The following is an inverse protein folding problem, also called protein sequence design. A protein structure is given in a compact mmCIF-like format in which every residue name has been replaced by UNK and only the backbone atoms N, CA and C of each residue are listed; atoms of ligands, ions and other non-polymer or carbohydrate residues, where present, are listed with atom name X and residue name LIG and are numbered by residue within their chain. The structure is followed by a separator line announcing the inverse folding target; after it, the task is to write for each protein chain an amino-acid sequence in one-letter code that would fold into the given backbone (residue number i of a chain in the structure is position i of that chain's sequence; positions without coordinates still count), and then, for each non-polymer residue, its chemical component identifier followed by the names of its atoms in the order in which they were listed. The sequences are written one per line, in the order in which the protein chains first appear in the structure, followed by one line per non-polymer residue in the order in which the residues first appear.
data_IF_799306916356
#
_entry.id   IF_799306916356
#
_cell.length_a   1.000
_cell.length_b   1.000
_cell.length_c   1.000
_cell.angle_alpha   90.00
_cell.angle_beta   90.00
_cell.angle_gamma   90.00
#
_symmetry.space_group_name_H-M   'P 1'
#
loop_
_entity.id
_entity.type
_entity.pdbx_description
1 polymer ?
#
# COMPACT_ATOMS: atom_id res chain seq x y z
N UNK A 1 -1.86 17.70 49.20
CA UNK A 1 -1.38 17.42 48.49
C UNK A 1 -1.62 15.40 47.98
N UNK A 2 -2.31 16.10 46.76
CA UNK A 2 -2.86 14.53 46.24
C UNK A 2 -2.22 14.58 44.86
N UNK A 3 -1.46 13.63 44.90
CA UNK A 3 -1.21 13.14 43.59
C UNK A 3 -2.34 13.20 42.19
N UNK A 4 -2.37 13.29 41.43
CA UNK A 4 -3.31 13.40 40.33
C UNK A 4 -2.36 12.16 39.42
N UNK A 5 -3.53 11.43 38.65
CA UNK A 5 -2.92 10.20 38.12
C UNK A 5 -2.11 11.28 36.70
N UNK A 6 -0.58 10.92 36.27
CA UNK A 6 -0.46 11.20 35.38
C UNK A 6 -0.94 10.52 34.24
N UNK A 7 -1.94 11.52 33.50
CA UNK A 7 -2.18 10.71 32.15
C UNK A 7 -0.52 10.90 31.07
N UNK A 8 -0.40 10.08 30.92
CA UNK A 8 1.16 10.02 29.73
C UNK A 8 0.24 10.65 28.94
N UNK A 9 0.97 11.68 27.78
CA UNK A 9 0.51 11.97 26.57
C UNK A 9 0.29 10.64 25.40
N UNK A 10 -0.63 10.49 25.20
CA UNK A 10 -0.53 9.38 23.81
C UNK A 10 0.49 10.03 22.89
N UNK A 11 1.50 9.13 22.27
CA UNK A 11 2.10 9.62 21.72
C UNK A 11 1.32 9.39 20.47
N UNK A 12 0.66 10.08 19.14
CA UNK A 12 0.46 9.31 18.03
C UNK A 12 1.69 8.97 17.20
N UNK A 13 2.01 8.09 16.51
CA UNK A 13 3.02 7.69 15.92
C UNK A 13 4.00 6.26 16.81
N UNK A 14 3.50 5.70 18.02
CA UNK A 14 4.43 4.71 18.20
C UNK A 14 4.22 3.23 17.62
N UNK A 15 3.01 3.36 17.31
CA UNK A 15 2.18 2.25 15.88
C UNK A 15 3.24 2.35 14.71
N UNK A 16 3.02 3.56 14.21
CA UNK A 16 3.56 3.98 12.41
C UNK A 16 5.17 3.63 13.19
N UNK A 17 5.81 4.11 13.99
CA UNK A 17 7.40 3.64 14.23
C UNK A 17 7.75 2.01 14.23
N UNK A 18 6.90 1.17 15.06
CA UNK A 18 6.31 -0.07 14.60
C UNK A 18 6.38 -0.88 13.00
N UNK A 19 5.40 0.10 12.14
CA UNK A 19 5.64 -0.54 10.79
C UNK A 19 6.75 0.03 9.70
N UNK A 20 7.40 0.76 10.51
CA UNK A 20 8.37 1.50 9.75
C UNK A 20 10.19 0.29 9.73
N UNK A 21 9.73 -0.21 11.09
CA UNK A 21 11.00 -1.24 11.14
C UNK A 21 10.56 -2.66 10.43
N UNK A 22 9.10 -2.87 10.51
CA UNK A 22 8.65 -3.95 10.34
C UNK A 22 8.88 -4.31 8.23
N UNK A 23 8.38 -2.85 7.92
CA UNK A 23 8.63 -3.17 6.30
C UNK A 23 10.35 -3.40 6.15
N UNK A 24 11.16 -3.09 6.44
CA UNK A 24 12.61 -3.39 6.09
C UNK A 24 12.96 -4.46 6.63
N UNK A 25 12.10 -5.67 7.20
CA UNK A 25 11.91 -6.62 7.98
C UNK A 25 11.24 -7.72 6.80
N UNK A 26 10.01 -7.22 6.37
CA UNK A 26 8.92 -7.11 5.07
C UNK A 26 9.88 -7.69 3.77
N UNK A 27 10.62 -6.41 3.40
CA UNK A 27 11.33 -6.61 2.50
C UNK A 27 12.51 -7.91 2.38
N UNK A 28 13.43 -7.85 3.54
CA UNK A 28 14.09 -8.86 3.83
C UNK A 28 13.29 -9.68 3.94
N UNK A 29 12.41 -10.32 4.41
CA UNK A 29 11.46 -11.83 4.07
C UNK A 29 11.62 -12.38 2.70
N UNK A 30 11.23 -11.45 1.99
CA UNK A 30 11.22 -11.48 0.79
C UNK A 30 12.65 -11.27 -0.08
N UNK A 31 13.72 -11.11 0.64
CA UNK A 31 14.91 -11.24 -0.31
C UNK A 31 14.82 -10.15 -1.73
N UNK A 32 14.38 -8.63 -0.61
CA UNK A 32 14.16 -7.46 -1.47
C UNK A 32 15.42 -6.70 -0.53
N UNK A 33 15.47 -5.48 -1.26
CA UNK A 33 16.56 -4.45 -0.73
C UNK A 33 15.53 -3.16 -1.38
N UNK A 34 15.66 -2.02 -0.67
CA UNK A 34 15.25 -0.36 -0.98
C UNK A 34 15.77 -0.71 -2.60
N UNK A 35 16.78 -0.98 -2.97
CA UNK A 35 17.16 -0.36 -4.31
C UNK A 35 16.27 -1.51 -5.39
N UNK A 36 16.37 -2.54 -5.04
CA UNK A 36 15.28 -3.41 -5.75
C UNK A 36 13.98 -2.95 -5.88
N UNK A 37 13.48 -2.81 -5.05
CA UNK A 37 12.00 -2.25 -4.85
C UNK A 37 11.93 -0.83 -5.54
N UNK A 38 12.72 -0.04 -6.15
CA UNK A 38 12.60 1.40 -6.94
C UNK A 38 12.72 0.97 -8.33
N UNK A 39 13.68 -0.28 -8.43
CA UNK A 39 13.92 -0.61 -9.95
C UNK A 39 12.64 -1.05 -10.07
N UNK A 40 11.55 -1.63 -9.51
CA UNK A 40 9.94 -2.19 -9.54
C UNK A 40 9.53 -0.76 -9.99
N UNK A 41 9.80 0.26 -9.35
CA UNK A 41 8.65 0.99 -9.25
C UNK A 41 9.20 1.69 -11.36
N UNK A 42 10.30 1.47 -11.71
CA UNK A 42 10.75 2.11 -12.87
C UNK A 42 9.92 1.18 -13.73
N UNK A 43 9.98 0.06 -13.72
CA UNK A 43 9.99 -1.06 -14.62
C UNK A 43 8.39 -1.98 -14.59
N UNK A 44 7.77 -1.25 -13.55
CA UNK A 44 6.22 -2.11 -13.30
C UNK A 44 5.86 -2.12 -14.87
N UNK A 45 4.90 -2.89 -14.76
CA UNK A 45 4.10 -2.50 -16.55
C UNK A 45 3.07 -2.05 -16.91
N UNK A 46 2.36 -1.52 -15.55
CA UNK A 46 0.96 -0.86 -15.69
C UNK A 46 1.55 0.12 -14.66
N UNK A 47 0.99 1.29 -14.73
CA UNK A 47 0.43 2.64 -14.06
C UNK A 47 0.01 2.08 -12.36
N UNK A 48 -0.69 1.20 -12.46
CA UNK A 48 -1.56 0.80 -11.09
C UNK A 48 -0.13 0.03 -10.40
N UNK A 49 0.46 -1.27 -10.59
CA UNK A 49 1.40 -1.74 -10.53
C UNK A 49 2.41 -0.53 -9.79
N UNK A 50 3.05 0.44 -10.60
CA UNK A 50 3.88 1.40 -10.49
C UNK A 50 4.03 2.29 -9.26
N UNK A 51 2.32 2.71 -8.94
CA UNK A 51 1.87 3.32 -7.83
C UNK A 51 1.89 2.65 -6.64
N UNK A 52 1.85 1.23 -6.63
CA UNK A 52 2.06 0.03 -5.39
C UNK A 52 3.09 0.00 -5.34
N UNK A 53 4.10 -0.05 -6.52
CA UNK A 53 5.76 -0.16 -5.61
C UNK A 53 6.00 1.14 -5.43
N UNK A 54 5.72 2.13 -5.61
CA UNK A 54 6.15 3.95 -5.22
C UNK A 54 5.56 3.75 -4.08
N UNK A 55 4.77 3.38 -3.41
CA UNK A 55 3.85 3.91 -1.98
C UNK A 55 5.17 2.50 -1.11
N UNK A 56 5.51 1.53 -1.49
CA UNK A 56 6.52 0.46 -0.87
C UNK A 56 7.74 1.14 -0.85
N UNK A 57 7.80 1.73 -1.89
CA UNK A 57 9.56 2.56 -1.65
C UNK A 57 9.60 3.93 -0.65
N UNK A 58 8.31 4.60 -1.09
CA UNK A 58 8.29 5.72 0.13
C UNK A 58 8.42 5.27 1.16
N UNK A 59 7.50 4.49 1.76
CA UNK A 59 7.41 3.44 2.99
C UNK A 59 8.71 3.14 3.86
N UNK A 60 9.66 2.44 2.51
CA UNK A 60 11.36 1.87 3.10
C UNK A 60 12.06 2.79 3.44
N UNK A 61 11.42 4.36 2.81
CA UNK A 61 12.47 5.40 3.16
C UNK A 61 12.09 6.37 4.49
N UNK A 62 10.93 5.77 5.14
CA UNK A 62 10.85 5.94 6.01
C UNK A 62 9.68 7.20 6.30
N UNK A 63 9.14 7.58 5.24
CA UNK A 63 7.63 7.81 4.83
C UNK A 63 6.40 7.51 5.75
N UNK A 64 5.47 8.45 6.80
CA UNK A 64 4.00 7.62 7.22
C UNK A 64 2.99 7.22 6.07
N UNK A 65 2.45 6.69 6.18
CA UNK A 65 1.19 6.03 5.52
C UNK A 65 0.48 7.32 4.84
N UNK A 66 0.45 8.56 5.86
CA UNK A 66 -0.51 9.43 5.71
C UNK A 66 0.40 10.42 4.51
N UNK A 67 1.76 10.18 4.64
CA UNK A 67 2.36 11.29 3.68
C UNK A 67 2.40 10.54 2.23
N UNK A 68 2.83 9.34 2.43
CA UNK A 68 2.57 8.55 1.21
C UNK A 68 1.18 8.67 0.39
N UNK A 69 0.14 8.11 0.98
CA UNK A 69 -0.98 8.73 0.85
C UNK A 69 -1.60 9.67 0.24
N UNK A 70 -0.98 10.79 0.96
CA UNK A 70 -1.14 12.43 0.33
C UNK A 70 -0.35 12.65 -0.82
N UNK A 71 0.91 12.15 -0.77
CA UNK A 71 1.73 11.74 -2.35
C UNK A 71 1.15 11.12 -4.05
N UNK A 72 0.34 10.27 -3.37
CA UNK A 72 -0.45 9.36 -4.10
C UNK A 72 -1.50 9.71 -4.56
N UNK A 73 -2.14 11.04 -3.97
CA UNK A 73 -3.44 11.15 -3.92
C UNK A 73 -4.35 9.89 -3.74
N UNK A 74 -4.30 9.09 -2.64
CA UNK A 74 -4.87 7.98 -1.93
C UNK A 74 -5.29 8.21 -0.25
N UNK A 75 -6.22 7.03 0.08
CA UNK A 75 -6.38 7.03 1.15
C UNK A 75 -5.49 5.87 2.13
N UNK A 76 -5.05 6.17 3.20
CA UNK A 76 -4.36 5.55 3.91
C UNK A 76 -4.59 4.29 4.06
N UNK A 77 -6.06 3.72 4.25
CA UNK A 77 -6.43 2.17 4.07
C UNK A 77 -5.97 1.77 3.21
N UNK A 78 -6.14 2.50 1.64
CA UNK A 78 -5.29 1.99 0.95
C UNK A 78 -3.89 1.66 0.87
N UNK A 79 -3.06 2.46 0.86
CA UNK A 79 -1.97 2.45 1.49
C UNK A 79 -1.19 1.13 2.38
N UNK A 80 -2.20 0.87 3.66
CA UNK A 80 -2.01 -0.51 4.75
C UNK A 80 -2.60 -2.05 3.75
N UNK A 81 -3.61 -2.21 2.73
CA UNK A 81 -4.61 -2.79 2.04
C UNK A 81 -2.55 -3.10 1.25
N UNK A 82 -2.44 -2.10 0.77
CA UNK A 82 -0.97 -3.00 -0.29
C UNK A 82 -0.02 -3.02 0.55
N UNK A 83 -0.03 -3.09 1.47
CA UNK A 83 1.37 -3.19 2.59
C UNK A 83 1.22 -4.78 2.81
N UNK A 84 -0.20 -5.08 3.23
CA UNK A 84 -0.97 -6.83 3.60
C UNK A 84 -0.97 -7.02 2.64
N UNK A 85 -1.11 -7.08 1.27
CA UNK A 85 -0.99 -7.84 0.15
C UNK A 85 0.27 -8.09 0.19
N UNK A 86 1.27 -7.17 0.40
CA UNK A 86 3.21 -7.77 -0.21
C UNK A 86 3.21 -8.57 1.15
N UNK A 87 2.85 -8.19 2.48
CA UNK A 87 3.37 -9.05 3.27
C UNK A 87 3.12 -10.58 3.58
N UNK A 88 1.72 -10.77 2.62
CA UNK A 88 1.15 -11.76 2.62
C UNK A 88 1.25 -12.61 1.18
N UNK A 89 1.43 -11.82 0.04
CA UNK A 89 2.26 -12.39 -1.08
C UNK A 89 3.39 -12.04 -1.63
N UNK A 90 4.01 -10.94 -1.22
CA UNK A 90 5.90 -10.75 -1.67
C UNK A 90 5.25 -9.83 -3.09
N UNK A 91 5.83 -9.99 -3.94
CA UNK A 91 5.56 -9.40 -4.83
C UNK A 91 4.81 -9.76 -6.09
N UNK A 92 3.94 -10.32 -5.27
CA UNK A 92 2.99 -11.19 -6.56
C UNK A 92 1.92 -10.30 -5.54
N UNK A 93 1.48 -9.84 -4.10
CA UNK A 93 0.81 -8.62 -3.91
C UNK A 93 0.47 -7.50 -4.62
N UNK A 94 1.80 -6.94 -5.52
CA UNK A 94 2.06 -5.62 -6.27
C UNK A 94 1.41 -5.65 -7.55
N UNK A 95 1.22 -6.56 -8.15
CA UNK A 95 0.20 -7.14 -9.68
C UNK A 95 -0.93 -6.81 -9.21
N UNK A 96 -1.65 -5.94 -10.37
CA UNK A 96 -2.59 -5.97 -10.47
C UNK A 96 -3.36 -6.79 -11.37
N UNK A 97 -4.28 -7.66 -11.35
CA UNK A 97 -4.90 -8.55 -12.16
C UNK A 97 -5.86 -7.61 -12.19
N UNK A 98 -6.83 -6.97 -13.48
CA UNK A 98 -7.83 -6.34 -13.50
C UNK A 98 -8.62 -7.10 -13.65
N UNK A 99 -9.26 -7.80 -12.77
CA UNK A 99 -10.64 -8.62 -12.80
C UNK A 99 -11.65 -7.94 -13.63
N UNK A 100 -11.62 -7.29 -14.28
CA UNK A 100 -12.79 -6.83 -15.12
C UNK A 100 -13.91 -7.83 -15.60
N UNK A 101 -14.89 -8.49 -14.97
CA UNK A 101 -16.28 -9.19 -15.21
C UNK A 101 -16.57 -8.47 -16.87
N UNK A 102 -16.67 -9.55 -17.62
CA UNK A 102 -17.33 -9.64 -18.93
C UNK A 102 -18.65 -8.70 -18.92
N UNK A 103 -18.40 -7.92 -19.49
CA UNK A 103 -19.45 -6.91 -19.67
C UNK A 103 -21.09 -7.32 -20.14
N UNK A 104 -22.11 -7.36 -19.68
CA UNK A 104 -23.15 -8.09 -19.52
C UNK A 104 -23.50 -7.78 -20.90
N UNK A 105 -24.03 -9.31 -21.87
CA UNK A 105 -24.85 -9.38 -22.84
C UNK A 105 -25.28 -7.89 -23.09
N UNK A 106 -25.64 -7.00 -24.41
CA UNK A 106 -26.55 -5.85 -24.46
C UNK A 106 -27.39 -6.66 -24.69
N UNK A 107 -28.84 -6.98 -23.84
CA UNK A 107 -29.72 -7.12 -24.25
C UNK A 107 -30.51 -5.87 -25.22
N UNK A 108 -30.28 -5.84 -26.28
CA UNK A 108 -31.03 -5.03 -27.16
C UNK A 108 -32.13 -5.96 -28.15
N UNK A 109 -34.00 -5.80 -27.49
CA UNK A 109 -34.78 -6.23 -27.95
C UNK A 109 -35.27 -5.30 -29.32
N UNK A 110 -35.05 -5.96 -30.69
CA UNK A 110 -35.43 -4.75 -31.58
C UNK A 110 -36.61 -4.77 -31.59
N UNK A 111 -37.04 -3.05 -31.77
CA UNK A 111 -38.36 -2.62 -32.50
C UNK A 111 -38.95 -3.50 -33.56
N UNK A 112 -39.91 -3.91 -33.51
CA UNK A 112 -40.81 -5.13 -34.68
C UNK A 112 -42.20 -4.24 -34.68
N UNK A 113 -42.06 -3.84 -36.06
CA UNK A 113 -43.68 -2.82 -36.43
C UNK A 113 -44.80 -3.59 -36.58
#
# INVERSE_FOLDING_TARGET
MQSGPGILPVIPGLREALLMNDVMVMLGHWQLDVHQVRERVYRAPTPRERERWHALWLLARGWSAEQVAEALQRDCRTIADWLTDFQDKGPQGMTFEQTGGSPPPSTRPSKRS
#
